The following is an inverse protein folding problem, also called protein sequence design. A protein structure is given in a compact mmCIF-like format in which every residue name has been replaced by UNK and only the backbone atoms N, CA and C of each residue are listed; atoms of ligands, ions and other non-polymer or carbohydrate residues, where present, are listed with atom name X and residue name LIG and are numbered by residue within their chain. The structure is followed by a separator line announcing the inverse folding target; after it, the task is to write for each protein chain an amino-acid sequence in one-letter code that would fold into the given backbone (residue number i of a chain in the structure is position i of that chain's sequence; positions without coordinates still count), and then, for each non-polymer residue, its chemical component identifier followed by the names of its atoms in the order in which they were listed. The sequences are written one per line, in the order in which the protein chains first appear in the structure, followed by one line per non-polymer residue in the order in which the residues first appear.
data_IF_464814213410
#
_entry.id   IF_464814213410
#
_cell.length_a   1.000
_cell.length_b   1.000
_cell.length_c   1.000
_cell.angle_alpha   90.00
_cell.angle_beta   90.00
_cell.angle_gamma   90.00
#
_symmetry.space_group_name_H-M   'P 1'
#
loop_
_entity.id
_entity.type
_entity.pdbx_description
1 polymer ?
#
# COMPACT_ATOMS: atom_id res chain seq x y z
N UNK A 1 5.73 7.58 10.71
CA UNK A 1 4.02 7.03 10.51
C UNK A 1 4.11 5.43 11.27
N UNK A 2 3.11 5.39 11.85
CA UNK A 2 2.95 3.87 12.87
C UNK A 2 1.87 3.50 11.69
N UNK A 3 2.29 2.27 11.38
CA UNK A 3 1.56 1.27 10.55
C UNK A 3 1.60 0.12 10.80
N UNK A 4 0.31 -0.46 11.23
CA UNK A 4 -0.43 -2.15 11.66
C UNK A 4 -0.50 -3.06 10.40
N UNK A 5 0.60 -3.60 9.84
CA UNK A 5 0.56 -4.11 8.82
C UNK A 5 0.13 -5.73 8.73
N UNK A 6 -1.00 -6.05 9.52
CA UNK A 6 -1.18 -7.43 10.36
C UNK A 6 -2.27 -8.22 8.64
N UNK A 7 -2.36 -7.64 8.32
CA UNK A 7 -3.64 -8.08 7.12
C UNK A 7 -2.61 -8.55 5.67
N UNK A 8 -1.47 -8.13 5.44
CA UNK A 8 -0.81 -8.52 4.98
C UNK A 8 0.69 -9.32 5.05
N UNK A 9 0.78 -9.89 6.49
CA UNK A 9 1.45 -10.79 7.00
C UNK A 9 1.85 -12.12 6.64
N UNK A 10 0.82 -12.74 5.77
CA UNK A 10 0.80 -14.05 5.29
C UNK A 10 1.53 -13.96 3.87
N UNK A 11 1.72 -12.87 3.10
CA UNK A 11 2.47 -12.22 1.84
C UNK A 11 3.83 -12.49 1.95
N UNK A 12 3.93 -14.13 1.59
CA UNK A 12 5.95 -14.04 1.64
C UNK A 12 6.51 -12.80 1.35
N UNK A 13 7.76 -12.65 2.11
CA UNK A 13 8.37 -11.15 2.00
C UNK A 13 9.65 -11.17 0.69
N UNK A 14 9.91 -12.53 0.37
CA UNK A 14 10.81 -12.78 -0.84
C UNK A 14 10.24 -13.21 -2.17
N UNK A 15 8.70 -12.69 -2.24
CA UNK A 15 7.94 -13.03 -3.50
C UNK A 15 8.34 -11.48 -4.10
N UNK A 16 8.02 -11.39 -5.19
CA UNK A 16 7.66 -9.94 -5.74
C UNK A 16 6.84 -9.18 -5.30
N UNK A 17 5.50 -9.60 -4.79
CA UNK A 17 4.63 -9.00 -4.27
C UNK A 17 5.49 -8.93 -2.87
N UNK A 18 5.61 -8.97 -1.99
CA UNK A 18 6.14 -8.91 -0.69
C UNK A 18 7.45 -7.42 -0.50
N UNK A 19 8.42 -7.86 -1.42
CA UNK A 19 9.02 -6.99 -2.10
C UNK A 19 8.59 -5.43 -2.34
N UNK A 20 7.26 -5.47 -3.07
CA UNK A 20 6.61 -4.37 -3.72
C UNK A 20 5.94 -3.65 -2.47
N UNK A 21 5.20 -4.54 -1.80
CA UNK A 21 4.73 -3.96 -0.38
C UNK A 21 5.93 -3.48 0.33
N UNK A 22 6.56 -4.45 1.27
CA UNK A 22 7.72 -4.11 1.98
C UNK A 22 8.55 -2.08 1.39
N UNK A 23 8.94 -2.09 0.22
CA UNK A 23 9.24 -0.77 -0.31
C UNK A 23 7.94 0.20 -0.59
N UNK A 24 6.75 -0.36 -0.29
CA UNK A 24 5.62 0.88 -0.14
C UNK A 24 6.02 1.55 1.05
N UNK A 25 5.68 0.36 2.06
CA UNK A 25 5.63 0.33 3.52
C UNK A 25 7.32 1.23 4.01
N UNK A 26 8.04 0.99 2.86
CA UNK A 26 9.80 1.93 3.76
C UNK A 26 9.25 3.58 3.41
N UNK A 27 9.24 3.56 1.98
CA UNK A 27 8.34 5.20 1.37
C UNK A 27 7.34 6.21 2.18
N UNK A 28 6.59 5.04 2.82
CA UNK A 28 5.27 6.02 3.94
C UNK A 28 6.23 5.66 5.24
N UNK A 29 6.89 5.46 5.28
CA UNK A 29 8.02 5.37 6.94
C UNK A 29 8.40 6.87 6.82
N UNK A 30 9.25 7.05 5.31
CA UNK A 30 9.98 7.86 5.20
C UNK A 30 9.60 9.31 4.50
N UNK A 31 8.15 9.20 4.51
CA UNK A 31 7.27 10.10 4.70
C UNK A 31 7.14 10.75 2.54
N UNK A 32 7.91 9.45 1.70
CA UNK A 32 8.01 9.88 -0.06
C UNK A 32 6.68 9.55 -0.16
N UNK A 33 5.92 10.25 -0.20
CA UNK A 33 4.08 10.14 -0.54
C UNK A 33 4.46 10.58 -1.89
N UNK A 34 5.18 11.36 -2.46
CA UNK A 34 4.57 11.41 -4.09
C UNK A 34 5.82 10.11 -4.69
N UNK A 35 6.43 9.31 -4.12
CA UNK A 35 6.59 8.25 -5.18
C UNK A 35 5.74 7.20 -5.38
N UNK A 36 4.66 6.87 -4.32
CA UNK A 36 3.87 6.03 -3.86
C UNK A 36 2.45 6.38 -4.35
N UNK A 37 2.45 7.92 -4.59
CA UNK A 37 0.81 8.15 -4.85
C UNK A 37 -0.24 8.14 -3.47
N UNK A 38 0.71 8.90 -2.62
CA UNK A 38 -0.43 8.42 -1.48
C UNK A 38 -1.28 9.31 -1.56
N UNK A 39 -2.78 8.87 -1.52
CA UNK A 39 -4.18 10.04 -1.24
C UNK A 39 -4.87 9.21 -0.61
N UNK A 40 -5.87 9.82 -0.22
CA UNK A 40 -7.36 9.53 0.32
C UNK A 40 -8.40 9.55 -0.33
N UNK A 41 -9.45 8.63 -0.36
CA UNK A 41 -10.49 8.08 -1.83
C UNK A 41 -11.87 8.73 -0.73
N UNK A 42 -12.91 8.53 -1.48
CA UNK A 42 -14.56 9.17 -1.22
C UNK A 42 -14.67 8.14 -0.34
N UNK A 43 -14.69 7.21 -0.53
CA UNK A 43 -14.74 6.22 0.73
C UNK A 43 -14.13 6.54 2.85
N UNK A 44 -13.16 7.28 2.34
CA UNK A 44 -12.08 7.70 3.79
C UNK A 44 -10.87 6.64 4.10
N UNK A 45 -10.80 5.90 2.93
CA UNK A 45 -9.77 5.43 3.10
C UNK A 45 -8.49 6.11 2.26
N UNK A 46 -7.34 5.64 2.78
CA UNK A 46 -6.03 6.15 1.76
C UNK A 46 -5.47 4.96 1.23
N UNK A 47 -5.03 5.20 -0.12
CA UNK A 47 -4.00 4.21 -0.67
C UNK A 47 -3.16 4.29 -0.92
N UNK A 48 -1.81 3.35 -1.52
CA UNK A 48 -0.38 3.70 -2.09
C UNK A 48 -0.33 2.66 -3.11
N UNK A 49 0.70 2.91 -4.04
CA UNK A 49 0.27 2.60 -5.54
C UNK A 49 1.49 1.53 -5.03
N UNK A 50 1.29 0.15 -5.34
CA UNK A 50 2.41 -0.84 -5.39
C UNK A 50 2.99 -1.36 -6.73
N UNK A 51 4.30 -0.77 -7.00
CA UNK A 51 5.37 -0.88 -8.00
C UNK A 51 5.80 -2.02 -8.59
N UNK A 52 5.22 -2.58 -9.34
CA UNK A 52 5.88 -4.09 -9.48
C UNK A 52 5.17 -5.61 -9.17
N UNK A 53 4.07 -4.95 -8.06
CA UNK A 53 3.43 -6.07 -7.65
C UNK A 53 2.13 -7.19 -8.47
N UNK A 54 2.53 -8.15 -8.36
CA UNK A 54 2.38 -9.52 -9.13
C UNK A 54 2.31 -9.13 -10.61
N UNK A 55 3.28 -8.80 -10.79
CA UNK A 55 4.51 -8.76 -12.27
C UNK A 55 3.65 -7.84 -13.05
N UNK A 56 2.96 -6.60 -12.43
CA UNK A 56 2.40 -5.29 -13.32
C UNK A 56 3.29 -4.52 -13.70
N UNK A 57 3.54 -3.91 -15.08
CA UNK A 57 4.30 -3.21 -15.71
C UNK A 57 3.24 -1.51 -15.40
N UNK A 58 2.14 -1.33 -14.83
CA UNK A 58 1.65 -0.17 -14.67
C UNK A 58 1.74 0.46 -13.31
N UNK A 59 1.79 1.66 -12.99
CA UNK A 59 1.84 2.15 -11.92
C UNK A 59 0.38 2.39 -11.72
N UNK A 60 0.11 1.91 -10.13
CA UNK A 60 -1.67 2.07 -9.58
C UNK A 60 -2.35 0.72 -10.11
N UNK A 61 -1.57 -0.44 -10.69
CA UNK A 61 -2.19 -1.37 -11.43
C UNK A 61 -2.58 -1.87 -10.03
N UNK A 62 -2.51 -2.24 -8.94
CA UNK A 62 -2.63 -2.47 -7.67
C UNK A 62 -2.20 -1.53 -6.80
N UNK A 63 -2.99 -1.33 -5.73
CA UNK A 63 -2.67 -0.24 -4.19
C UNK A 63 -3.12 -0.66 -3.17
N UNK A 64 -2.14 -0.79 -1.97
CA UNK A 64 -2.35 -1.10 -0.52
C UNK A 64 -2.95 -0.27 -0.40
N UNK A 65 -4.26 -0.66 0.55
CA UNK A 65 -5.16 0.38 1.40
C UNK A 65 -5.33 0.43 2.67
N UNK A 66 -5.33 1.53 3.35
CA UNK A 66 -4.90 2.05 4.26
C UNK A 66 -6.51 2.65 5.05
N UNK A 67 -6.99 2.39 6.44
CA UNK A 67 -7.60 2.84 6.91
C UNK A 67 -6.61 4.22 7.88
N UNK A 68 -7.39 4.85 7.94
CA UNK A 68 -6.69 5.89 9.23
C UNK A 68 -7.36 6.04 10.24
N UNK A 69 -6.20 5.72 11.32
CA UNK A 69 -6.87 5.70 13.09
C UNK A 69 -6.71 6.64 13.61
N UNK A 70 -6.15 7.79 13.10
CA UNK A 70 -5.87 8.85 14.05
C UNK A 70 -4.26 9.45 14.65
N UNK A 71 -3.81 10.86 13.98
CA UNK A 71 -2.45 11.05 14.21
C UNK A 71 -2.10 11.10 12.64
N UNK A 72 -0.34 10.09 13.36
CA UNK A 72 0.11 9.15 11.70
C UNK A 72 -0.05 8.26 11.67
N UNK A 73 -1.30 7.16 12.01
CA UNK A 73 -1.72 6.31 12.71
C UNK A 73 -2.04 5.21 11.57
N UNK A 74 -2.24 4.59 10.90
CA UNK A 74 -2.69 3.27 10.06
C UNK A 74 -2.78 2.75 9.98
N UNK A 75 -3.63 1.49 9.43
CA UNK A 75 -3.77 0.35 9.31
C UNK A 75 -3.84 -0.05 7.73
N UNK A 76 -3.19 -0.66 7.46
CA UNK A 76 -3.28 -1.92 6.32
C UNK A 76 -4.61 -2.59 6.25
N UNK A 77 -5.59 -2.34 5.08
CA UNK A 77 -6.87 -2.68 5.00
C UNK A 77 -6.53 -4.30 3.92
N UNK A 78 -5.42 -4.27 3.06
CA UNK A 78 -5.20 -5.45 1.90
C UNK A 78 -4.84 -4.83 0.34
N UNK A 79 -4.96 -5.34 -0.33
CA UNK A 79 -4.45 -5.36 -1.14
C UNK A 79 -5.50 -5.04 -2.38
N UNK A 80 -6.36 -3.62 -3.27
CA UNK A 80 -7.17 -3.32 -3.96
C UNK A 80 -6.39 -3.39 -5.31
N UNK A 81 -7.16 -4.18 -6.42
CA UNK A 81 -7.16 -4.09 -7.77
C UNK A 81 -8.27 -2.69 -8.61
N UNK A 82 -7.76 -1.63 -8.85
CA UNK A 82 -8.96 -0.75 -9.03
C UNK A 82 -9.62 -0.94 -10.27
N UNK A 83 -9.04 -1.38 -11.39
CA UNK A 83 -9.32 -2.28 -12.67
C UNK A 83 -10.06 -3.63 -12.89
N UNK A 84 -10.59 -4.16 -12.00
CA UNK A 84 -10.87 -5.42 -11.80
C UNK A 84 -12.32 -5.06 -11.25
N UNK A 85 -12.97 -4.70 -11.99
CA UNK A 85 -14.59 -4.88 -11.35
C UNK A 85 -15.45 -5.99 -10.83
#
# INVERSE_FOLDING_TARGET
MRIDSASVADIDPRSRAGRSIALTLSHLRERRFGAIHWHQHDDRLWSADLHGYAATRGRGAYRLMFRHLGGSHYRVEGVRQPHRR
#
